data_IF_219329339091
#
_entry.id   IF_219329339091
#
_cell.length_a   1.000
_cell.length_b   1.000
_cell.length_c   1.000
_cell.angle_alpha   90.00
_cell.angle_beta   90.00
_cell.angle_gamma   90.00
#
_symmetry.space_group_name_H-M   'P 1'
#
loop_
_entity.id
_entity.type
_entity.pdbx_description
1 polymer ?
#
# COMPACT_ATOMS: atom_id res chain seq x y z
N UNK A 1 34.82 18.50 25.54
CA UNK A 1 34.60 17.11 25.37
C UNK A 1 33.96 16.48 23.82
N UNK A 2 34.19 14.94 24.13
CA UNK A 2 33.82 14.48 22.27
C UNK A 2 33.00 14.53 22.45
N UNK A 3 31.45 14.95 21.36
CA UNK A 3 30.03 14.17 21.28
C UNK A 3 30.31 12.92 20.97
N UNK A 4 29.52 12.29 21.75
CA UNK A 4 29.54 10.70 21.75
C UNK A 4 28.04 10.08 20.02
N UNK A 5 28.87 9.80 19.13
CA UNK A 5 27.81 9.53 18.21
C UNK A 5 26.83 9.22 18.32
N UNK A 6 25.43 9.63 17.68
CA UNK A 6 24.34 9.45 17.89
C UNK A 6 23.98 7.93 17.49
N UNK A 7 23.31 7.08 18.06
CA UNK A 7 23.60 5.65 18.48
C UNK A 7 21.79 5.29 17.39
N UNK A 8 21.85 4.88 16.40
CA UNK A 8 20.93 4.58 15.46
C UNK A 8 19.94 4.02 16.17
N UNK A 9 18.80 5.21 16.19
CA UNK A 9 17.96 4.48 17.15
C UNK A 9 17.21 3.36 16.27
N UNK A 10 17.39 2.02 17.05
CA UNK A 10 16.73 0.96 16.17
C UNK A 10 15.57 1.29 16.61
N UNK A 11 14.56 1.80 15.04
CA UNK A 11 13.29 2.15 15.19
C UNK A 11 12.56 0.37 15.19
N UNK A 12 11.71 -0.22 15.82
CA UNK A 12 11.33 -0.96 16.30
C UNK A 12 10.36 -1.32 15.19
N UNK A 13 10.54 -2.55 14.56
CA UNK A 13 10.20 -3.09 13.37
C UNK A 13 9.56 -4.67 14.08
N UNK A 14 8.27 -4.42 13.65
CA UNK A 14 7.56 -5.93 13.80
C UNK A 14 8.42 -6.95 12.83
N UNK A 15 7.96 -8.41 13.18
CA UNK A 15 8.39 -9.39 12.56
C UNK A 15 7.20 -9.69 11.40
N UNK A 16 7.42 -8.94 9.79
CA UNK A 16 7.11 -9.27 8.87
C UNK A 16 6.42 -10.60 9.00
N UNK A 17 5.18 -10.70 8.83
CA UNK A 17 4.33 -12.21 8.35
C UNK A 17 5.14 -12.65 6.99
N UNK A 18 4.87 -14.38 7.45
CA UNK A 18 5.22 -15.44 6.50
C UNK A 18 5.02 -15.11 5.13
N UNK A 19 3.57 -14.68 4.87
CA UNK A 19 3.38 -14.99 4.09
C UNK A 19 2.82 -13.98 3.01
N UNK A 20 3.56 -12.77 3.42
CA UNK A 20 3.76 -11.60 2.34
C UNK A 20 4.85 -12.24 1.70
N UNK A 21 4.73 -11.23 0.16
CA UNK A 21 5.91 -11.78 -0.38
C UNK A 21 7.12 -10.58 0.25
N UNK A 22 8.30 -10.85 -0.75
CA UNK A 22 9.44 -10.08 -0.89
C UNK A 22 9.19 -8.78 -0.92
N UNK A 23 8.28 -8.31 -1.81
CA UNK A 23 8.49 -6.44 -1.73
C UNK A 23 7.29 -6.41 -0.61
N UNK A 24 6.21 -7.36 -0.30
CA UNK A 24 5.54 -6.51 0.58
C UNK A 24 5.80 -6.46 2.12
N UNK A 25 7.05 -7.86 2.03
CA UNK A 25 7.55 -7.60 3.53
C UNK A 25 8.76 -6.36 3.53
N UNK A 26 9.06 -5.64 2.61
CA UNK A 26 9.78 -4.43 2.34
C UNK A 26 9.10 -3.18 2.81
N UNK A 27 7.84 -3.28 1.86
CA UNK A 27 7.03 -2.29 2.60
C UNK A 27 6.54 -2.51 3.87
N UNK A 28 6.08 -3.64 4.89
CA UNK A 28 5.77 -3.74 5.92
C UNK A 28 6.56 -3.12 6.91
N UNK A 29 8.16 -3.07 6.87
CA UNK A 29 8.96 -3.24 7.58
C UNK A 29 8.81 -1.25 7.46
N UNK A 30 8.68 -0.58 6.40
CA UNK A 30 9.09 0.58 5.78
C UNK A 30 7.78 1.77 6.50
N UNK A 31 6.64 0.83 6.49
CA UNK A 31 5.22 0.92 7.09
C UNK A 31 5.70 1.06 8.63
N UNK A 32 6.10 0.19 9.32
CA UNK A 32 6.53 0.17 10.79
C UNK A 32 7.67 1.11 11.13
N UNK A 33 8.51 1.20 10.46
CA UNK A 33 9.75 2.66 10.23
C UNK A 33 8.92 3.92 10.37
N UNK A 34 7.71 3.92 9.51
CA UNK A 34 6.81 5.29 9.54
C UNK A 34 6.13 5.63 10.69
N UNK A 35 5.58 4.21 11.16
CA UNK A 35 4.81 4.43 12.57
C UNK A 35 5.65 4.76 13.68
N UNK A 36 6.99 4.07 13.87
CA UNK A 36 7.70 4.39 14.86
C UNK A 36 8.12 5.89 14.94
N UNK A 37 8.52 6.33 13.46
CA UNK A 37 9.09 7.50 13.44
C UNK A 37 7.95 8.49 13.73
N UNK A 38 6.38 8.65 13.43
CA UNK A 38 5.56 9.22 14.24
C UNK A 38 5.43 9.11 15.38
N UNK A 39 5.93 8.68 16.36
CA UNK A 39 5.90 8.96 17.62
C UNK A 39 5.29 7.29 18.21
N UNK A 40 4.30 6.22 17.45
CA UNK A 40 3.29 5.87 17.81
C UNK A 40 3.95 4.49 18.06
N UNK A 41 3.69 4.00 18.86
CA UNK A 41 4.35 2.69 19.55
C UNK A 41 3.96 1.38 18.97
N UNK A 42 4.35 0.38 18.46
CA UNK A 42 4.24 -0.91 17.80
C UNK A 42 3.68 -1.79 18.32
N UNK A 43 2.61 -2.48 18.63
CA UNK A 43 2.34 -4.05 19.21
C UNK A 43 2.08 -4.69 18.25
N UNK A 44 1.88 -5.57 18.85
CA UNK A 44 1.25 -6.95 17.76
C UNK A 44 0.05 -6.73 17.40
N UNK A 45 -0.69 -6.32 17.55
CA UNK A 45 -2.03 -6.05 17.45
C UNK A 45 -1.71 -5.14 16.27
N UNK A 46 -0.58 -4.75 15.73
CA UNK A 46 -0.45 -3.71 14.46
C UNK A 46 -0.09 -4.65 13.40
N UNK A 47 0.57 -5.75 13.74
CA UNK A 47 0.81 -6.81 12.39
C UNK A 47 0.11 -6.81 11.60
N UNK A 48 -1.05 -7.68 11.58
CA UNK A 48 -2.17 -7.90 10.79
C UNK A 48 -2.85 -5.94 9.84
N UNK A 49 -3.51 -5.34 10.24
CA UNK A 49 -3.40 -4.10 9.80
C UNK A 49 -2.82 -3.21 9.01
N UNK A 50 -1.19 -3.57 9.26
CA UNK A 50 -0.48 -2.74 8.30
C UNK A 50 0.00 -4.22 7.31
N UNK A 51 0.11 -5.51 7.58
CA UNK A 51 0.18 -6.43 6.51
C UNK A 51 -0.86 -6.61 5.51
N UNK A 52 -2.61 -6.03 6.05
CA UNK A 52 -3.58 -6.01 5.41
C UNK A 52 -3.11 -4.39 4.42
N UNK A 53 -2.93 -3.59 4.78
CA UNK A 53 -2.66 -2.55 3.97
C UNK A 53 -1.90 -2.72 2.86
N UNK A 54 -0.96 -3.53 3.18
CA UNK A 54 0.83 -3.70 2.43
C UNK A 54 -0.31 -4.24 1.44
N UNK A 55 -1.07 -5.46 1.76
CA UNK A 55 -1.44 -6.74 0.66
C UNK A 55 -2.52 -5.72 -0.46
N UNK A 56 -3.81 -4.85 0.30
CA UNK A 56 -4.31 -4.36 -0.83
C UNK A 56 -3.61 -3.50 -1.60
N UNK A 57 -2.63 -2.58 -0.96
CA UNK A 57 -1.64 -1.90 -2.12
C UNK A 57 -1.08 -2.23 -3.11
N UNK A 58 -0.60 -3.55 -2.81
CA UNK A 58 0.23 -4.16 -3.95
C UNK A 58 -1.13 -4.63 -4.97
N UNK A 59 -1.70 -5.36 -4.23
CA UNK A 59 -3.34 -6.00 -5.12
C UNK A 59 -3.91 -4.64 -5.75
N UNK A 60 -3.92 -3.51 -5.34
CA UNK A 60 -4.34 -2.25 -6.17
C UNK A 60 -3.16 -2.08 -7.43
N UNK A 61 -2.12 -2.10 -6.73
CA UNK A 61 -1.39 -1.99 -8.03
C UNK A 61 -0.66 -2.94 -9.18
N UNK A 62 -0.98 -4.14 -8.67
CA UNK A 62 -1.33 -5.03 -10.09
C UNK A 62 -2.71 -4.83 -10.57
N UNK A 63 -3.92 -4.92 -9.99
CA UNK A 63 -5.23 -4.88 -10.62
C UNK A 63 -5.08 -3.78 -11.58
N UNK A 64 -4.42 -2.28 -11.35
CA UNK A 64 -4.44 -1.60 -12.26
C UNK A 64 -3.44 -2.01 -13.17
N UNK A 65 -2.44 -2.66 -13.44
CA UNK A 65 -1.44 -2.70 -14.30
C UNK A 65 -2.20 -3.97 -15.62
N UNK A 66 -3.00 -4.62 -15.09
CA UNK A 66 -4.14 -5.79 -15.57
C UNK A 66 -4.76 -4.79 -16.22
N UNK A 67 -5.69 -4.44 -15.38
CA UNK A 67 -6.22 -3.07 -16.12
C UNK A 67 -6.36 -2.21 -17.61
N UNK A 68 -4.99 -1.65 -17.11
CA UNK A 68 -4.50 -1.03 -18.11
C UNK A 68 -4.03 -1.81 -19.43
N UNK A 69 -3.49 -2.79 -19.16
CA UNK A 69 -3.32 -3.71 -20.65
C UNK A 69 -4.53 -4.28 -21.16
N UNK A 70 -5.36 -4.45 -20.07
CA UNK A 70 -6.82 -4.93 -20.50
C UNK A 70 -7.58 -3.81 -21.69
N UNK A 71 -7.64 -3.27 -20.81
CA UNK A 71 -8.16 -1.41 -21.77
C UNK A 71 -7.43 -1.12 -23.12
N UNK A 72 -5.91 -1.18 -23.24
CA UNK A 72 -5.61 -0.77 -24.24
C UNK A 72 -5.46 -2.03 -25.40
N UNK A 73 -5.79 -3.38 -24.77
CA UNK A 73 -6.17 -4.45 -25.53
C UNK A 73 -8.09 -4.37 -26.22
N UNK A 74 -8.74 -3.68 -25.12
CA UNK A 74 -9.98 -3.27 -25.58
C UNK A 74 -10.53 -2.00 -26.87
N UNK A 75 -9.40 -1.11 -26.51
CA UNK A 75 -10.02 0.06 -27.13
C UNK A 75 -9.27 -0.62 -28.69
N UNK A 76 -8.76 -1.90 -29.40
CA UNK A 76 -8.43 -1.87 -30.91
C UNK A 76 -9.50 -2.67 -30.77
N UNK A 77 -10.58 -3.24 -30.18
CA UNK A 77 -11.77 -4.03 -30.84
C UNK A 77 -12.77 -2.84 -31.21
N UNK A 78 -13.29 -2.60 -32.61
CA UNK A 78 -14.50 -2.09 -33.22
C UNK A 78 -15.35 -2.14 -32.32
N UNK A 79 -15.99 -3.21 -31.32
CA UNK A 79 -17.38 -2.80 -30.27
C UNK A 79 -16.87 -2.20 -29.41
N UNK A 80 -15.72 -0.93 -29.06
CA UNK A 80 -15.15 -0.69 -27.67
C UNK A 80 -16.10 0.17 -27.07
N UNK A 81 -17.05 0.62 -28.10
CA UNK A 81 -17.96 1.95 -27.73
C UNK A 81 -19.17 1.63 -26.86
N UNK A 82 -19.10 -0.23 -26.70
CA UNK A 82 -20.14 -1.21 -26.46
C UNK A 82 -19.33 -1.10 -24.66
N UNK A 83 -18.20 -1.32 -24.72
CA UNK A 83 -17.64 -1.89 -23.56
C UNK A 83 -17.45 -0.40 -22.73
N UNK A 84 -17.22 0.57 -22.98
CA UNK A 84 -16.67 1.45 -22.77
C UNK A 84 -17.28 1.61 -21.10
N UNK A 85 -18.59 1.76 -20.67
CA UNK A 85 -19.07 1.47 -19.71
C UNK A 85 -18.71 0.61 -18.31
N UNK A 86 -18.43 -0.59 -19.00
CA UNK A 86 -17.63 -1.53 -18.51
C UNK A 86 -16.78 -1.44 -17.88
N UNK A 87 -15.48 -0.44 -18.74
CA UNK A 87 -14.82 -0.25 -18.24
C UNK A 87 -14.30 1.08 -17.26
N UNK A 88 -15.14 2.12 -17.47
CA UNK A 88 -15.77 2.69 -16.79
C UNK A 88 -16.20 2.37 -15.08
N UNK A 89 -16.93 1.44 -14.66
CA UNK A 89 -17.07 1.04 -13.88
C UNK A 89 -16.22 0.53 -12.99
N UNK A 90 -15.40 -0.05 -13.61
CA UNK A 90 -13.77 -0.96 -13.09
C UNK A 90 -12.83 0.28 -12.60
N UNK A 91 -12.89 1.19 -13.43
CA UNK A 91 -12.13 2.14 -12.97
C UNK A 91 -12.38 2.99 -11.85
N UNK A 92 -13.99 3.02 -11.52
CA UNK A 92 -14.03 3.63 -10.08
C UNK A 92 -14.43 2.59 -9.35
N UNK A 93 -14.80 0.92 -9.59
CA UNK A 93 -13.77 0.57 -8.07
C UNK A 93 -12.60 0.86 -8.04
N UNK A 94 -12.03 0.41 -8.52
CA UNK A 94 -10.31 0.72 -8.57
C UNK A 94 -10.09 1.88 -7.71
N UNK A 95 -10.46 3.31 -8.13
CA UNK A 95 -10.56 4.12 -7.27
C UNK A 95 -11.16 4.11 -5.48
N UNK A 96 -12.85 3.40 -5.21
CA UNK A 96 -12.82 3.49 -4.23
C UNK A 96 -12.12 2.23 -3.41
N UNK A 97 -11.43 1.28 -4.01
CA UNK A 97 -10.35 0.43 -3.23
C UNK A 97 -9.29 1.28 -2.84
N UNK A 98 -8.86 1.87 -3.68
CA UNK A 98 -7.42 3.09 -3.53
C UNK A 98 -7.94 4.33 -1.81
N UNK A 99 -9.48 4.48 -2.78
CA UNK A 99 -9.64 5.11 -1.06
C UNK A 99 -9.55 4.80 -0.12
N UNK A 100 -10.18 3.52 0.06
CA UNK A 100 -10.17 2.75 1.40
C UNK A 100 -8.39 2.12 1.86
N UNK A 101 -8.23 1.84 0.99
CA UNK A 101 -6.26 2.03 1.27
C UNK A 101 -5.69 3.07 1.93
N UNK A 102 -6.34 4.48 1.62
CA UNK A 102 -6.28 5.66 2.49
C UNK A 102 -6.93 5.81 3.51
N UNK A 103 -7.92 5.43 3.58
CA UNK A 103 -8.43 5.34 4.85
C UNK A 103 -8.03 4.53 6.21
N UNK A 104 -7.20 3.54 5.60
CA UNK A 104 -6.80 2.35 6.50
C UNK A 104 -5.13 2.91 6.74
N UNK A 105 -4.53 3.46 6.45
CA UNK A 105 -3.37 4.20 6.31
C UNK A 105 -3.57 5.63 6.82
N UNK A 106 -4.60 6.23 6.93
CA UNK A 106 -4.82 7.24 7.64
C UNK A 106 -5.13 7.25 9.12
N UNK A 107 -5.72 5.91 9.46
CA UNK A 107 -6.17 5.17 10.60
C UNK A 107 -5.03 4.25 11.27
N UNK A 108 -4.04 4.40 11.17
CA UNK A 108 -2.97 3.69 11.13
C UNK A 108 -1.59 4.74 11.53
N UNK A 109 -2.18 6.27 11.38
CA UNK A 109 -1.46 7.37 11.42
C UNK A 109 -0.55 7.79 10.28
N UNK A 110 -0.20 6.94 9.34
CA UNK A 110 0.53 7.16 8.23
C UNK A 110 -0.01 8.11 7.34
N UNK A 111 0.46 9.72 7.51
CA UNK A 111 -0.60 10.22 6.96
C UNK A 111 0.77 11.36 6.18
N UNK A 112 -0.12 11.38 4.42
CA UNK A 112 0.59 11.71 3.27
C UNK A 112 1.62 11.73 2.91
N UNK A 113 2.71 12.41 3.92
CA UNK A 113 4.53 12.44 3.80
C UNK A 113 4.93 11.07 2.73
N UNK A 114 5.77 11.36 1.41
CA UNK A 114 6.57 10.21 1.20
C UNK A 114 5.31 9.68 0.39
N UNK A 115 4.73 9.94 -0.88
CA UNK A 115 4.36 9.31 -1.82
C UNK A 115 5.89 9.71 -2.76
#
# INVERSE_FOLDING_TARGET
>A
MPKAPATPQEHPVLPAPRWLTRAEKVQFRRVCEQMSAAGRPLSDADVDPIADLVTLRSRIADTRRIYRYAVDALKKNPAWRSDQSLALSTSRQLDAQTAKAQRMAAALGISKEAT
#
